data_IF_678101412406
#
_entry.id   IF_678101412406
#
_cell.length_a   1.000
_cell.length_b   1.000
_cell.length_c   1.000
_cell.angle_alpha   90.00
_cell.angle_beta   90.00
_cell.angle_gamma   90.00
#
_symmetry.space_group_name_H-M   'P 1'
#
loop_
_entity.id
_entity.type
_entity.pdbx_description
1 polymer ?
#
# COMPACT_ATOMS: atom_id res chain seq x y z
N UNK A 1 6.88 2.30 30.80
CA UNK A 1 6.35 1.24 29.99
C UNK A 1 7.45 0.30 29.22
N UNK A 2 8.65 -0.39 29.06
CA UNK A 2 9.08 -1.05 28.47
C UNK A 2 9.23 -2.30 28.93
N UNK A 3 7.85 -2.79 28.49
CA UNK A 3 7.48 -4.46 28.90
C UNK A 3 7.78 -5.21 27.53
N UNK A 4 8.21 -6.41 27.54
CA UNK A 4 8.69 -7.36 26.29
C UNK A 4 7.46 -6.99 25.74
N UNK A 5 6.67 -7.08 25.77
CA UNK A 5 5.09 -6.48 24.46
C UNK A 5 5.35 -5.46 23.88
N UNK A 6 5.89 -4.30 24.45
CA UNK A 6 6.07 -3.11 23.82
C UNK A 6 7.47 -3.38 22.62
N UNK A 7 8.19 -4.03 22.91
CA UNK A 7 9.29 -4.76 21.75
C UNK A 7 9.01 -5.55 20.88
N UNK A 8 7.84 -6.43 20.90
CA UNK A 8 7.27 -7.20 20.27
C UNK A 8 6.33 -6.24 19.14
N UNK A 9 5.66 -5.30 19.74
CA UNK A 9 4.53 -4.29 18.81
C UNK A 9 6.03 -3.42 17.84
N UNK A 10 6.54 -2.70 18.48
CA UNK A 10 7.71 -1.79 17.75
C UNK A 10 8.58 -2.98 16.43
N UNK A 11 9.05 -4.30 17.34
CA UNK A 11 8.95 -5.12 16.59
C UNK A 11 8.48 -5.96 15.13
N UNK A 12 7.24 -6.05 15.20
CA UNK A 12 5.62 -6.21 14.40
C UNK A 12 6.06 -5.31 13.47
N UNK A 13 5.91 -3.99 13.32
CA UNK A 13 5.84 -2.79 12.92
C UNK A 13 7.03 -2.48 12.44
N UNK A 14 7.82 -2.62 12.56
CA UNK A 14 9.33 -2.36 11.91
C UNK A 14 9.08 -3.64 10.53
N UNK A 15 8.79 -4.64 10.86
CA UNK A 15 8.86 -5.74 9.98
C UNK A 15 7.92 -5.14 8.80
N UNK A 16 6.72 -5.60 9.08
CA UNK A 16 5.52 -4.78 8.32
C UNK A 16 6.01 -3.16 7.08
N UNK A 17 6.81 -2.30 7.83
CA UNK A 17 7.38 -1.52 7.33
C UNK A 17 8.46 -1.45 5.97
N UNK A 18 9.60 -2.48 6.61
CA UNK A 18 10.44 -3.16 5.69
C UNK A 18 10.18 -3.83 4.47
N UNK A 19 9.05 -4.72 4.85
CA UNK A 19 8.37 -5.68 3.75
C UNK A 19 7.24 -4.20 2.70
N UNK A 20 6.88 -3.47 3.30
CA UNK A 20 6.19 -2.53 2.24
C UNK A 20 7.66 -1.53 1.71
N UNK A 21 8.78 -0.94 2.32
CA UNK A 21 9.59 -0.43 1.23
C UNK A 21 10.37 -1.31 0.70
N UNK A 22 10.29 -3.01 0.75
CA UNK A 22 11.02 -3.76 -0.34
C UNK A 22 10.14 -3.87 -1.23
N UNK A 23 9.03 -4.37 -0.96
CA UNK A 23 8.06 -4.45 -2.40
C UNK A 23 7.85 -2.91 -3.06
N UNK A 24 7.40 -2.32 -2.23
CA UNK A 24 7.43 -0.93 -3.25
C UNK A 24 8.83 -0.76 -4.18
N UNK A 25 10.09 -1.07 -3.45
CA UNK A 25 10.98 -1.26 -4.54
C UNK A 25 11.19 -1.80 -5.70
N UNK A 26 10.75 -3.02 -5.36
CA UNK A 26 10.61 -3.86 -6.41
C UNK A 26 9.74 -4.47 -7.49
N UNK A 27 8.44 -4.20 -6.85
CA UNK A 27 7.44 -4.79 -8.10
C UNK A 27 7.21 -2.90 -9.13
N UNK A 28 7.18 -3.59 -10.15
CA UNK A 28 6.74 -3.11 -10.74
C UNK A 28 5.57 -3.51 -12.45
N UNK A 29 5.29 -2.88 -13.54
CA UNK A 29 4.78 -3.36 -14.39
C UNK A 29 5.01 -4.72 -15.19
N UNK A 30 3.84 -5.53 -15.59
CA UNK A 30 4.48 -6.51 -16.13
C UNK A 30 4.47 -8.05 -15.31
N UNK A 31 4.17 -7.85 -13.42
CA UNK A 31 4.55 -8.67 -12.60
C UNK A 31 2.93 -9.31 -12.71
N UNK A 32 2.38 -10.14 -11.81
CA UNK A 32 1.39 -11.10 -11.58
C UNK A 32 0.55 -10.35 -10.14
N UNK A 33 0.00 -10.03 -10.08
CA UNK A 33 -0.50 -9.53 -8.46
C UNK A 33 -0.41 -10.83 -7.45
N UNK A 34 -0.53 -11.73 -8.00
CA UNK A 34 0.08 -12.98 -7.21
C UNK A 34 1.47 -13.13 -6.95
N UNK A 35 2.00 -12.77 -7.56
CA UNK A 35 3.75 -12.84 -7.66
C UNK A 35 4.08 -11.51 -6.45
N UNK A 36 3.18 -10.57 -6.73
CA UNK A 36 3.65 -9.35 -5.25
C UNK A 36 3.48 -9.75 -4.13
N UNK A 37 1.72 -10.46 -4.17
CA UNK A 37 1.44 -11.35 -2.53
C UNK A 37 2.47 -11.65 -1.91
N UNK A 38 2.96 -12.71 -3.24
CA UNK A 38 3.75 -14.15 -2.37
C UNK A 38 5.00 -13.57 -2.53
N UNK A 39 5.68 -12.21 -3.19
CA UNK A 39 6.71 -11.59 -2.70
C UNK A 39 6.79 -11.20 -1.30
N UNK A 40 5.85 -10.56 -0.73
CA UNK A 40 5.56 -9.71 0.50
C UNK A 40 5.49 -10.74 1.16
N UNK A 41 4.31 -11.94 1.28
CA UNK A 41 4.82 -12.98 2.72
C UNK A 41 5.67 -13.51 2.53
N UNK A 42 6.44 -13.46 1.46
CA UNK A 42 7.73 -14.55 2.15
C UNK A 42 9.16 -13.66 2.36
N UNK A 43 8.93 -11.83 1.95
CA UNK A 43 9.82 -11.01 2.68
C UNK A 43 9.73 -11.39 4.16
N UNK A 44 8.34 -10.94 4.59
CA UNK A 44 7.79 -11.10 6.23
C UNK A 44 8.38 -12.19 7.00
N UNK A 45 8.46 -13.33 6.49
CA UNK A 45 8.62 -14.77 7.03
C UNK A 45 9.87 -14.79 7.08
N UNK A 46 10.65 -14.49 6.17
CA UNK A 46 12.35 -14.99 5.95
C UNK A 46 13.25 -13.34 7.30
N UNK A 47 12.10 -12.50 7.63
CA UNK A 47 12.69 -11.53 8.83
C UNK A 47 11.66 -11.94 9.89
N UNK A 48 11.53 -12.31 10.15
CA UNK A 48 11.31 -13.23 11.73
C UNK A 48 9.71 -12.74 11.89
N UNK A 49 8.76 -12.19 10.71
CA UNK A 49 7.41 -12.55 11.28
C UNK A 49 6.82 -13.30 10.83
N UNK A 50 5.28 -13.42 10.62
CA UNK A 50 4.53 -14.18 10.02
C UNK A 50 3.37 -12.91 9.53
N UNK A 51 2.80 -13.25 8.01
CA UNK A 51 1.58 -12.35 7.64
C UNK A 51 0.28 -12.75 8.85
N UNK A 52 -0.17 -11.41 9.38
CA UNK A 52 -1.17 -11.37 10.15
C UNK A 52 -2.41 -11.36 9.51
N UNK A 53 -2.62 -11.07 8.40
CA UNK A 53 -3.84 -11.60 7.19
C UNK A 53 -2.92 -12.04 5.95
N UNK A 54 -3.76 -12.72 5.12
CA UNK A 54 -3.33 -12.31 3.39
C UNK A 54 -2.67 -11.15 3.15
N UNK A 55 -1.84 -11.00 2.47
CA UNK A 55 -0.92 -9.52 2.11
C UNK A 55 -2.25 -9.47 1.18
N UNK A 56 -2.37 -8.14 0.87
CA UNK A 56 -3.50 -7.16 0.05
C UNK A 56 -3.07 -6.67 -1.20
N UNK A 57 -3.65 -6.66 -2.08
CA UNK A 57 -2.96 -5.99 -3.35
C UNK A 57 -4.36 -5.79 -4.03
N UNK A 58 -4.77 -4.25 -3.61
CA UNK A 58 -5.52 -3.58 -4.66
C UNK A 58 -5.59 -2.64 -5.49
N UNK A 59 -6.34 -2.60 -7.03
CA UNK A 59 -5.77 -2.00 -8.27
C UNK A 59 -6.84 -1.55 -8.72
N UNK A 60 -6.42 -0.13 -9.03
CA UNK A 60 -7.12 0.71 -9.46
C UNK A 60 -8.80 1.40 -8.77
N UNK A 61 -9.84 0.69 -9.47
CA UNK A 61 -10.72 0.86 -8.83
C UNK A 61 -11.25 0.21 -7.19
N UNK A 62 -10.32 -0.69 -7.51
CA UNK A 62 -10.72 -1.76 -6.22
C UNK A 62 -10.56 -1.44 -5.09
N UNK A 63 -11.21 -0.99 -3.76
CA UNK A 63 -10.71 -0.25 -2.64
C UNK A 63 -9.60 -0.58 -1.80
N UNK A 64 -9.35 -1.48 -1.16
CA UNK A 64 -8.88 -2.41 -0.54
C UNK A 64 -9.31 -4.05 -0.39
N UNK A 65 -8.77 -4.78 0.49
CA UNK A 65 -9.09 -6.03 0.77
C UNK A 65 -9.13 -7.12 -0.29
N UNK A 66 -8.30 -6.89 -1.48
CA UNK A 66 -8.31 -7.64 -2.30
C UNK A 66 -7.18 -8.60 -2.54
N UNK A 67 -6.90 -9.55 -2.17
CA UNK A 67 -6.06 -10.72 -2.34
C UNK A 67 -6.40 -11.75 -3.55
N UNK A 68 -5.27 -12.68 -4.13
CA UNK A 68 -5.44 -13.58 -5.12
C UNK A 68 -4.44 -14.35 -4.43
N UNK A 69 -4.27 -15.82 -5.13
CA UNK A 69 -3.81 -17.14 -5.18
C UNK A 69 -3.84 -17.54 -6.87
N UNK A 70 -3.53 -18.81 -6.75
CA UNK A 70 -3.17 -19.49 -8.46
C UNK A 70 -4.73 -19.49 -8.67
N UNK A 71 -5.65 -19.65 -7.69
CA UNK A 71 -7.12 -20.34 -8.46
C UNK A 71 -8.37 -19.60 -8.21
N UNK A 72 -7.77 -17.87 -7.85
CA UNK A 72 -8.71 -16.53 -8.34
C UNK A 72 -8.74 -16.14 -9.24
N UNK A 73 -10.03 -16.33 -10.17
CA UNK A 73 -10.17 -15.47 -11.15
C UNK A 73 -10.10 -13.88 -11.24
N UNK A 74 -9.28 -13.23 -12.30
CA UNK A 74 -9.40 -12.29 -12.70
C UNK A 74 -11.03 -11.47 -12.00
N UNK A 75 -11.14 -10.15 -11.52
CA UNK A 75 -12.38 -9.43 -10.92
C UNK A 75 -12.98 -9.04 -12.26
N UNK A 76 -14.42 -9.00 -12.40
CA UNK A 76 -14.80 -8.44 -13.50
C UNK A 76 -14.22 -7.49 -13.74
N UNK A 77 -13.95 -7.50 -15.55
CA UNK A 77 -13.75 -5.98 -16.23
C UNK A 77 -12.34 -5.99 -16.42
N UNK A 78 -11.48 -7.09 -15.42
CA UNK A 78 -10.13 -7.19 -15.59
C UNK A 78 -9.73 -8.20 -16.43
N UNK A 79 -9.26 -8.48 -17.49
CA UNK A 79 -9.06 -9.42 -18.32
C UNK A 79 -7.43 -10.72 -17.55
N UNK A 80 -6.66 -9.74 -17.06
CA UNK A 80 -5.11 -10.26 -16.67
C UNK A 80 -5.35 -9.29 -15.22
N UNK A 81 -3.97 -10.61 -14.25
CA UNK A 81 -4.10 -9.84 -12.93
C UNK A 81 -2.40 -9.35 -13.06
N UNK A 82 -2.21 -8.66 -13.86
CA UNK A 82 -0.76 -8.06 -13.99
C UNK A 82 -0.94 -6.68 -13.79
N UNK A 83 0.15 -6.16 -13.20
CA UNK A 83 0.33 -4.78 -13.19
C UNK A 83 0.69 -4.46 -14.29
N UNK A 84 -0.05 -3.23 -14.58
CA UNK A 84 0.19 -2.42 -15.77
C UNK A 84 1.49 -0.66 -15.46
N UNK A 85 1.70 -0.33 -16.38
CA UNK A 85 2.16 1.36 -16.06
C UNK A 85 0.70 2.47 -16.08
N UNK A 86 1.10 2.99 -15.12
CA UNK A 86 -0.26 4.21 -14.72
C UNK A 86 -1.15 3.21 -13.83
N UNK A 87 -0.84 2.44 -13.65
CA UNK A 87 -1.88 1.48 -12.45
C UNK A 87 -1.88 2.24 -10.84
N UNK A 88 -2.65 2.28 -10.21
CA UNK A 88 -2.93 3.05 -8.86
C UNK A 88 -2.67 1.35 -7.89
N UNK A 89 -2.15 1.15 -6.98
CA UNK A 89 -2.08 -0.32 -6.28
C UNK A 89 -1.69 0.44 -4.99
N UNK A 90 -3.06 0.20 -4.36
CA UNK A 90 -2.59 -0.19 -2.96
C UNK A 90 -2.49 -1.40 -2.36
N UNK A 91 -0.57 -1.70 -1.29
CA UNK A 91 -0.61 -2.78 -0.78
C UNK A 91 -0.43 -2.32 0.60
N UNK A 92 -1.50 -3.64 1.16
CA UNK A 92 -1.37 -3.74 2.54
C UNK A 92 -1.22 -4.87 3.22
N UNK A 93 0.03 -4.76 4.44
CA UNK A 93 0.67 -5.95 4.84
C UNK A 93 0.35 -5.52 6.27
N UNK A 94 -0.17 -6.79 7.10
CA UNK A 94 -0.18 -7.19 8.45
C UNK A 94 1.03 -8.04 9.09
N UNK A 95 1.87 -7.72 9.80
CA UNK A 95 2.82 -8.58 10.34
C UNK A 95 2.49 -9.11 11.72
N UNK A 96 2.11 -10.05 11.82
CA UNK A 96 2.62 -10.78 13.36
C UNK A 96 4.05 -11.38 14.04
N UNK A 97 4.41 -10.56 15.23
CA UNK A 97 5.53 -11.06 15.86
C UNK A 97 4.80 -11.46 17.56
N UNK A 98 4.97 -13.24 17.35
CA UNK A 98 4.62 -13.51 19.07
C UNK A 98 3.62 -12.92 19.31
N UNK A 99 1.90 -12.89 18.26
CA UNK A 99 0.64 -12.24 18.86
C UNK A 99 0.80 -10.59 18.42
N UNK A 100 1.49 -9.93 18.89
CA UNK A 100 1.75 -8.74 18.55
C UNK A 100 1.85 -8.41 16.91
N UNK A 101 0.93 -7.64 16.32
CA UNK A 101 0.73 -6.99 15.20
C UNK A 101 1.35 -5.57 14.70
N UNK A 102 1.73 -5.55 13.83
CA UNK A 102 1.80 -4.49 12.57
C UNK A 102 1.52 -4.09 11.81
N UNK A 103 0.50 -3.30 11.61
CA UNK A 103 -0.12 -3.31 10.12
C UNK A 103 0.07 -2.19 9.30
N UNK A 104 0.56 -1.97 8.07
CA UNK A 104 1.16 -0.77 7.49
C UNK A 104 -0.02 -0.84 5.56
N UNK A 105 -0.37 0.08 5.23
CA UNK A 105 -0.40 0.19 3.58
C UNK A 105 0.44 1.48 2.76
N UNK A 106 0.38 1.40 1.33
CA UNK A 106 0.68 1.86 0.99
C UNK A 106 -0.24 2.15 -0.11
N UNK A 107 -0.26 3.36 -1.02
CA UNK A 107 -0.39 3.39 -2.49
C UNK A 107 0.20 3.89 -2.85
N UNK A 108 0.56 3.57 -4.75
CA UNK A 108 1.95 3.55 -5.29
C UNK A 108 0.86 3.39 -7.14
N UNK A 109 1.63 4.56 -7.30
CA UNK A 109 1.36 4.44 -8.94
C UNK A 109 2.49 4.11 -9.45
N UNK A 110 2.15 2.98 -10.23
CA UNK A 110 3.25 2.28 -11.26
C UNK A 110 3.82 2.37 -12.64
N UNK A 111 4.75 3.33 -12.28
CA UNK A 111 5.78 3.77 -13.66
C UNK A 111 5.59 5.22 -14.16
N UNK A 112 4.73 5.52 -13.86
CA UNK A 112 4.06 6.76 -14.32
C UNK A 112 3.72 7.90 -13.68
N UNK A 113 3.47 9.40 -14.28
CA UNK A 113 3.05 10.75 -13.76
C UNK A 113 1.62 11.10 -13.60
N UNK A 114 0.91 9.67 -13.61
CA UNK A 114 -0.56 10.17 -14.56
C UNK A 114 -1.47 10.41 -13.10
N UNK A 115 -0.75 10.15 -11.65
CA UNK A 115 -1.81 11.16 -10.79
C UNK A 115 -1.33 12.41 -10.87
N UNK A 116 -0.01 12.69 -11.34
CA UNK A 116 0.25 14.12 -11.21
C UNK A 116 -0.54 14.77 -11.93
N UNK A 117 -0.76 14.03 -13.10
CA UNK A 117 -1.47 15.08 -14.08
C UNK A 117 -2.90 15.05 -13.83
N UNK A 118 -3.75 14.46 -13.37
CA UNK A 118 -5.08 14.32 -12.45
C UNK A 118 -5.18 16.08 -11.44
N UNK A 119 -4.10 15.98 -11.02
CA UNK A 119 -4.17 16.85 -10.16
C UNK A 119 -3.25 17.92 -9.63
N UNK A 120 -3.54 19.40 -9.52
CA UNK A 120 -2.01 20.81 -10.30
C UNK A 120 -1.46 20.58 -9.40
N UNK A 121 -0.06 19.43 -9.20
CA UNK A 121 0.93 19.78 -8.55
C UNK A 121 2.14 19.39 -9.30
N UNK A 122 3.32 19.68 -8.77
CA UNK A 122 4.64 20.05 -9.72
C UNK A 122 5.06 18.43 -9.34
N UNK A 123 5.62 17.99 -10.39
CA UNK A 123 5.81 16.36 -10.65
C UNK A 123 6.91 15.92 -9.26
N UNK A 124 8.04 17.03 -8.66
CA UNK A 124 8.40 17.04 -7.78
C UNK A 124 7.94 16.85 -6.65
N UNK A 125 6.47 17.24 -6.06
CA UNK A 125 5.66 17.28 -4.85
C UNK A 125 4.65 16.27 -5.06
N UNK A 126 4.60 15.80 -6.11
CA UNK A 126 3.69 14.20 -6.58
C UNK A 126 5.00 13.04 -6.03
N UNK A 127 6.25 13.40 -6.10
CA UNK A 127 6.81 12.35 -6.25
C UNK A 127 7.46 12.34 -4.43
N UNK A 128 7.51 13.43 -3.88
CA UNK A 128 7.54 13.68 -2.41
C UNK A 128 6.26 13.03 -1.86
N UNK A 129 5.12 13.07 -2.18
CA UNK A 129 4.06 12.49 -1.64
C UNK A 129 3.51 11.07 -1.83
N UNK A 130 4.00 10.65 -3.02
CA UNK A 130 4.06 9.38 -3.44
C UNK A 130 4.99 8.18 -2.21
N UNK A 131 6.09 9.02 -2.07
CA UNK A 131 7.28 8.13 -1.08
C UNK A 131 6.55 8.68 0.72
N UNK A 132 5.81 9.16 0.63
CA UNK A 132 5.56 9.80 2.13
C UNK A 132 4.38 9.19 2.69
N UNK A 133 3.54 8.61 1.62
CA UNK A 133 2.38 7.41 2.08
C UNK A 133 1.18 7.80 1.82
N UNK A 134 0.14 7.32 1.79
CA UNK A 134 -0.86 7.84 1.49
C UNK A 134 -2.03 8.67 2.61
N UNK A 135 -1.88 8.66 3.58
CA UNK A 135 -2.34 10.02 4.75
C UNK A 135 -1.58 11.48 4.21
N UNK A 136 -0.55 11.53 4.31
CA UNK A 136 0.35 12.47 3.83
C UNK A 136 -0.39 13.53 2.39
N UNK A 137 -0.85 12.01 1.23
CA UNK A 137 -1.35 12.25 -0.04
C UNK A 137 -2.75 12.96 0.38
N UNK A 138 -3.39 12.56 1.08
CA UNK A 138 -4.75 12.98 1.48
C UNK A 138 -4.93 14.01 2.28
N UNK A 139 -3.85 14.08 2.92
CA UNK A 139 -3.82 15.78 3.71
C UNK A 139 -3.03 16.67 2.65
N UNK A 140 -2.90 16.34 1.55
CA UNK A 140 -2.54 17.36 0.81
C UNK A 140 -3.06 17.53 -0.37
N UNK A 141 -4.34 16.52 -0.50
CA UNK A 141 -5.15 16.78 -1.40
C UNK A 141 -6.50 17.33 -0.94
N UNK A 142 -6.72 17.24 0.31
CA UNK A 142 -7.42 18.19 1.05
C UNK A 142 -6.99 19.20 1.13
N UNK A 143 -6.08 19.80 2.09
CA UNK A 143 -5.70 20.94 1.45
C UNK A 143 -5.93 21.95 -0.06
N UNK A 144 -5.93 21.12 -1.00
CA UNK A 144 -5.53 22.22 -1.92
C UNK A 144 -7.31 22.08 -2.52
N UNK A 145 -8.07 21.01 -2.20
CA UNK A 145 -9.40 21.06 -2.46
C UNK A 145 -9.72 22.14 -1.41
N UNK A 146 -9.76 22.32 -0.17
CA UNK A 146 -9.79 23.46 0.68
C UNK A 146 -9.85 24.81 0.18
N UNK A 147 -8.38 24.95 -0.14
CA UNK A 147 -7.88 26.29 -0.94
C UNK A 147 -8.79 26.81 -2.41
N UNK A 148 -9.65 25.95 -2.62
CA UNK A 148 -10.43 26.30 -3.90
C UNK A 148 -11.66 26.29 -4.22
N UNK A 149 -12.11 26.43 -2.77
CA UNK A 149 -13.59 26.75 -2.12
C UNK A 149 -14.57 25.61 -2.37
N UNK A 150 -14.24 24.34 -2.75
CA UNK A 150 -14.99 23.00 -2.82
C UNK A 150 -15.36 22.28 -1.03
N UNK A 151 -16.40 21.75 -0.78
CA UNK A 151 -16.94 21.24 0.69
C UNK A 151 -15.40 20.75 0.93
N UNK A 152 -15.77 20.24 2.09
CA UNK A 152 -15.23 20.23 2.80
C UNK A 152 -15.07 18.46 2.97
N UNK A 153 -13.98 17.70 2.97
CA UNK A 153 -14.00 16.14 2.97
C UNK A 153 -13.73 15.87 4.43
N UNK A 154 -15.30 15.83 4.80
CA UNK A 154 -15.25 14.70 6.46
C UNK A 154 -14.34 13.85 5.93
N UNK A 155 -13.23 13.62 7.13
CA UNK A 155 -12.48 12.72 7.29
C UNK A 155 -13.46 11.66 8.15
N UNK A 156 -13.89 10.24 7.51
CA UNK A 156 -14.04 9.04 8.52
C UNK A 156 -12.94 8.74 8.95
N UNK A 157 -13.04 8.91 10.91
CA UNK A 157 -12.13 8.42 11.66
C UNK A 157 -12.62 6.86 11.58
N UNK A 158 -11.81 5.91 11.07
CA UNK A 158 -11.98 4.40 11.26
C UNK A 158 -10.83 4.29 12.44
#
# INVERSE_FOLDING_TARGET
MEGPDLKRWKNAGAVARRALDHISSTMGAGQSWHSVIESAERYIRRHGGTPAFPCTLSVNDIAAHYTTNHSVNPPDGIEEMILRKGDLVKLDIGVHVKGAIGDNAITIEMGGSAMCSLYPVSAKDCKKYLIKGSLSLIHHIGSIIEKKGKPKVEYLNI
#
